data_IF_506483279735
#
_entry.id   IF_506483279735
#
_cell.length_a   1.000
_cell.length_b   1.000
_cell.length_c   1.000
_cell.angle_alpha   90.00
_cell.angle_beta   90.00
_cell.angle_gamma   90.00
#
_symmetry.space_group_name_H-M   'P 1'
#
loop_
_entity.id
_entity.type
_entity.pdbx_description
1 polymer ?
#
# COMPACT_ATOMS: atom_id res chain seq x y z
N UNK A 1 25.30 -26.14 -0.04
CA UNK A 1 25.51 -24.72 -0.34
C UNK A 1 24.31 -24.50 -0.69
N UNK A 2 23.66 -23.42 -0.50
CA UNK A 2 22.37 -23.16 -1.06
C UNK A 2 22.54 -22.74 -2.55
N UNK A 3 21.02 -23.17 -2.58
CA UNK A 3 21.45 -23.19 -4.95
C UNK A 3 21.61 -21.64 -5.02
N UNK A 4 22.21 -21.11 -5.75
CA UNK A 4 22.21 -19.92 -6.38
C UNK A 4 21.26 -18.92 -7.02
N UNK A 5 20.89 -18.94 -5.68
CA UNK A 5 19.20 -18.21 -5.43
C UNK A 5 19.43 -16.49 -6.42
N UNK A 6 18.77 -15.75 -6.96
CA UNK A 6 18.80 -14.73 -7.77
C UNK A 6 17.89 -14.14 -6.27
N UNK A 7 18.76 -12.85 -5.62
CA UNK A 7 17.90 -11.78 -4.49
C UNK A 7 17.97 -10.79 -5.20
N UNK A 8 17.77 -10.58 -6.22
CA UNK A 8 16.73 -8.98 -7.01
C UNK A 8 15.87 -8.82 -6.32
N UNK A 9 15.50 -8.07 -5.62
CA UNK A 9 13.97 -7.50 -5.77
C UNK A 9 13.38 -6.50 -6.76
N UNK A 10 12.04 -6.43 -6.54
CA UNK A 10 11.40 -5.77 -7.16
C UNK A 10 11.52 -4.35 -6.44
N UNK A 11 11.49 -3.16 -7.17
CA UNK A 11 11.77 -1.61 -6.57
C UNK A 11 10.26 -1.36 -7.33
N UNK A 12 10.15 -0.01 -6.68
CA UNK A 12 8.55 1.04 -7.21
C UNK A 12 8.88 2.34 -6.45
N UNK A 13 8.59 3.47 -7.26
CA UNK A 13 8.97 4.91 -6.65
C UNK A 13 7.76 5.17 -6.28
N UNK A 14 7.32 6.17 -5.21
CA UNK A 14 6.42 6.85 -4.51
C UNK A 14 6.80 7.81 -3.83
N UNK A 15 6.31 8.89 -4.11
CA UNK A 15 5.93 10.18 -3.16
C UNK A 15 5.95 10.08 -1.21
N UNK A 16 4.69 8.93 -1.60
CA UNK A 16 4.56 8.66 -0.03
C UNK A 16 4.16 7.25 0.08
N UNK A 17 5.01 6.46 1.33
CA UNK A 17 4.72 4.99 1.78
C UNK A 17 3.91 4.81 2.62
N UNK A 18 2.74 4.25 2.53
CA UNK A 18 1.64 3.93 4.38
C UNK A 18 1.78 2.98 4.35
N UNK A 19 2.32 2.45 5.52
CA UNK A 19 2.04 0.61 5.94
C UNK A 19 1.37 0.33 6.87
N UNK A 20 0.07 -0.12 6.66
CA UNK A 20 -1.08 -0.74 7.26
C UNK A 20 -2.20 0.03 6.91
N UNK A 21 -3.32 -0.57 6.14
CA UNK A 21 -4.11 -0.11 5.01
C UNK A 21 -5.66 -0.27 6.54
N UNK A 22 -5.81 0.23 7.98
CA UNK A 22 -6.75 0.46 8.71
C UNK A 22 -7.49 1.50 8.65
N UNK A 23 -7.74 2.02 9.70
CA UNK A 23 -8.88 3.54 9.40
C UNK A 23 -8.05 4.21 9.45
N UNK A 24 -6.20 4.24 10.50
CA UNK A 24 -5.08 5.22 10.06
C UNK A 24 -4.80 5.43 9.36
N UNK A 25 -4.48 4.40 8.36
CA UNK A 25 -3.37 4.46 7.03
C UNK A 25 -4.75 4.71 5.83
N UNK A 26 -5.38 4.26 5.84
CA UNK A 26 -6.59 4.80 4.83
C UNK A 26 -6.89 6.39 4.94
N UNK A 27 -7.16 6.70 6.21
CA UNK A 27 -7.38 8.41 6.58
C UNK A 27 -6.25 9.27 6.37
N UNK A 28 -4.89 8.88 6.46
CA UNK A 28 -3.63 9.24 5.75
C UNK A 28 -3.64 9.30 4.58
N UNK A 29 -3.88 8.58 3.99
CA UNK A 29 -3.92 8.64 2.57
C UNK A 29 -4.42 9.02 1.70
N UNK A 30 -6.34 9.58 1.92
CA UNK A 30 -7.26 9.83 1.51
C UNK A 30 -7.08 11.43 1.85
N UNK A 31 -6.62 11.69 2.97
CA UNK A 31 -6.39 13.11 3.18
C UNK A 31 -5.33 13.73 2.62
N UNK A 32 -3.84 13.04 2.29
CA UNK A 32 -2.87 12.75 1.55
C UNK A 32 -3.57 13.37 -0.07
N UNK A 33 -4.18 12.85 -0.82
CA UNK A 33 -4.82 12.78 -2.22
C UNK A 33 -5.60 13.85 -2.10
N UNK A 34 -6.32 14.30 -1.01
CA UNK A 34 -7.05 15.57 -1.33
C UNK A 34 -6.37 16.74 -0.98
N UNK A 35 -5.57 16.76 -0.36
CA UNK A 35 -4.67 17.90 -0.59
C UNK A 35 -3.82 18.18 -1.65
N UNK A 36 -3.05 17.36 -2.13
CA UNK A 36 -2.55 17.16 -3.81
C UNK A 36 -3.87 17.77 -5.29
N UNK A 37 -4.83 17.31 -4.75
CA UNK A 37 -6.04 17.46 -5.36
C UNK A 37 -6.52 19.10 -5.39
N UNK A 38 -6.74 19.03 -4.45
CA UNK A 38 -6.49 20.55 -3.57
C UNK A 38 -5.53 22.11 -3.92
N UNK A 39 -4.50 21.34 -4.58
CA UNK A 39 -3.45 21.99 -4.72
C UNK A 39 -2.93 22.02 -6.39
N UNK A 40 -3.27 21.03 -7.17
CA UNK A 40 -3.78 20.62 -8.35
C UNK A 40 -2.42 19.80 -8.44
N UNK A 41 -1.53 19.23 -7.76
CA UNK A 41 -0.86 18.18 -8.04
C UNK A 41 -0.91 16.95 -7.74
N UNK A 42 0.02 16.51 -8.57
CA UNK A 42 0.27 14.70 -9.15
C UNK A 42 0.96 14.32 -7.89
N UNK A 43 0.26 13.51 -6.79
CA UNK A 43 1.07 12.90 -5.98
C UNK A 43 0.90 11.06 -5.76
N UNK A 44 1.80 10.56 -6.18
CA UNK A 44 1.59 8.87 -5.58
C UNK A 44 1.61 8.71 -4.78
N UNK A 45 0.34 7.94 -3.73
CA UNK A 45 0.37 7.33 -2.65
C UNK A 45 0.30 5.77 -2.58
N UNK A 46 1.82 5.11 -1.74
CA UNK A 46 1.39 3.95 -2.32
C UNK A 46 0.78 3.41 -0.65
N UNK A 47 -0.06 2.63 -0.82
CA UNK A 47 -0.33 1.97 0.80
C UNK A 47 -0.27 0.70 0.81
N UNK A 48 0.34 -0.07 1.63
CA UNK A 48 0.62 -1.61 1.65
C UNK A 48 0.02 -2.05 2.46
N UNK A 49 -0.78 -2.95 2.56
CA UNK A 49 -1.55 -4.09 4.18
C UNK A 49 -0.98 -5.25 3.57
N UNK A 50 -1.48 -6.05 5.19
CA UNK A 50 -1.08 -7.38 4.89
C UNK A 50 -1.92 -8.58 4.72
N UNK A 51 -2.98 -7.36 5.05
CA UNK A 51 -4.88 -8.62 5.04
C UNK A 51 -5.03 -8.74 3.58
N UNK A 52 -5.97 -9.97 3.14
CA UNK A 52 -5.71 -9.94 1.65
C UNK A 52 -7.32 -9.17 1.50
N UNK A 53 -7.63 -8.15 1.87
CA UNK A 53 -8.75 -7.18 1.77
C UNK A 53 -8.62 -6.00 2.59
N UNK A 54 -8.80 -4.99 2.21
CA UNK A 54 -9.09 -3.79 2.99
C UNK A 54 -10.10 -3.71 3.94
N UNK A 55 -10.29 -3.75 4.99
CA UNK A 55 -11.15 -3.81 6.35
C UNK A 55 -11.05 -5.16 6.86
N UNK A 56 -10.36 -6.15 6.19
CA UNK A 56 -10.41 -7.43 6.77
C UNK A 56 -9.98 -7.64 8.47
N UNK A 57 -10.79 -8.04 8.94
CA UNK A 57 -10.07 -8.44 10.62
C UNK A 57 -9.51 -10.07 10.92
N UNK A 58 -9.84 -11.06 9.92
CA UNK A 58 -9.19 -12.27 9.84
C UNK A 58 -8.57 -12.52 8.56
N UNK A 59 -7.30 -12.66 9.52
CA UNK A 59 -6.57 -13.34 8.06
C UNK A 59 -7.39 -14.57 7.68
N UNK A 60 -8.05 -14.66 6.50
CA UNK A 60 -8.36 -16.10 5.43
C UNK A 60 -6.47 -16.11 4.84
N UNK A 61 -6.03 -15.90 4.96
CA UNK A 61 -4.25 -15.88 4.20
C UNK A 61 -3.77 -16.54 5.74
N UNK A 62 -4.41 -17.75 6.40
CA UNK A 62 -3.51 -18.49 6.82
C UNK A 62 -1.97 -19.10 6.74
N UNK A 63 -1.33 -18.48 5.77
CA UNK A 63 -0.61 -18.55 4.94
C UNK A 63 0.50 -16.90 5.40
N UNK A 64 1.60 -17.51 5.96
CA UNK A 64 2.46 -16.26 6.63
C UNK A 64 3.22 -15.22 5.21
N UNK A 65 2.41 -15.52 4.00
CA UNK A 65 2.86 -14.64 3.01
C UNK A 65 1.88 -13.47 3.36
N UNK A 66 2.97 -12.44 3.18
CA UNK A 66 2.36 -10.94 3.13
C UNK A 66 2.05 -10.54 1.64
N UNK A 67 0.46 -10.63 1.54
CA UNK A 67 -0.21 -10.22 0.22
C UNK A 67 0.24 -8.69 0.22
N UNK A 68 1.27 -8.01 -0.38
CA UNK A 68 1.04 -6.83 -0.71
C UNK A 68 0.51 -6.18 -1.24
N UNK A 69 -0.80 -5.55 -1.15
CA UNK A 69 -1.84 -4.67 -2.04
C UNK A 69 -0.93 -3.20 -2.04
N UNK A 70 -0.42 -2.98 -3.63
CA UNK A 70 -0.50 -1.64 -3.89
C UNK A 70 -2.20 -1.14 -4.61
N UNK A 71 -2.61 -0.23 -2.87
CA UNK A 71 -3.86 0.37 -2.85
C UNK A 71 -3.48 1.69 -4.01
N UNK A 72 -3.50 1.82 -5.06
CA UNK A 72 -3.55 2.85 -5.52
C UNK A 72 -4.74 3.75 -5.74
N UNK A 73 -4.76 4.92 -4.53
CA UNK A 73 -5.85 5.35 -4.58
C UNK A 73 -5.96 6.78 -5.52
N UNK A 74 -6.86 6.17 -6.92
CA UNK A 74 -7.35 7.31 -7.52
C UNK A 74 -7.90 8.25 -6.78
N UNK A 75 -8.22 9.39 -7.65
CA UNK A 75 -9.31 10.19 -7.14
C UNK A 75 -10.35 9.73 -6.59
N UNK A 76 -10.48 9.80 -5.39
CA UNK A 76 -11.45 9.64 -4.56
C UNK A 76 -12.26 10.75 -4.14
N UNK A 77 -13.33 11.07 -5.08
CA UNK A 77 -14.20 12.05 -5.12
C UNK A 77 -13.53 13.92 -5.05
#
# INVERSE_FOLDING_TARGET
MLPDVDMTRYVDEADVVIVGGGPAGLSAACRLKQLANEQEKEMRVCLVEKSAEIGTLYNMDATNRATFYFVHIRNVL
#
